data_IF_772528074807
#
_entry.id   IF_772528074807
#
_cell.length_a   1.000
_cell.length_b   1.000
_cell.length_c   1.000
_cell.angle_alpha   90.00
_cell.angle_beta   90.00
_cell.angle_gamma   90.00
#
_symmetry.space_group_name_H-M   'P 1'
#
loop_
_entity.id
_entity.type
_entity.pdbx_description
1 polymer ?
#
# COMPACT_ATOMS: atom_id res chain seq x y z
N UNK A 1 -20.68 18.32 -3.98
CA UNK A 1 -19.90 18.63 -2.96
C UNK A 1 -19.02 17.86 -2.01
N UNK A 2 -17.90 17.76 -2.44
CA UNK A 2 -17.40 16.85 -1.03
C UNK A 2 -16.58 17.48 0.13
N UNK A 3 -17.35 17.30 0.97
CA UNK A 3 -15.95 18.09 2.29
C UNK A 3 -14.86 17.80 2.64
N UNK A 4 -13.90 18.40 3.27
CA UNK A 4 -12.69 18.01 3.72
C UNK A 4 -12.46 16.84 4.16
N UNK A 5 -13.45 16.54 5.45
CA UNK A 5 -13.72 15.21 5.80
C UNK A 5 -13.57 14.31 5.02
N UNK A 6 -14.50 14.08 4.40
CA UNK A 6 -14.97 12.97 3.27
C UNK A 6 -13.67 12.80 2.46
N UNK A 7 -13.25 14.17 1.50
CA UNK A 7 -11.88 13.76 0.84
C UNK A 7 -10.70 13.44 1.56
N UNK A 8 -10.37 13.60 3.10
CA UNK A 8 -9.51 13.53 3.80
C UNK A 8 -9.58 11.46 3.66
N UNK A 9 -10.67 11.42 3.99
CA UNK A 9 -11.22 10.02 4.60
C UNK A 9 -10.70 8.98 3.30
N UNK A 10 -10.99 9.30 2.45
CA UNK A 10 -10.83 8.90 1.01
C UNK A 10 -9.17 8.22 0.58
N UNK A 11 -8.36 9.81 0.62
CA UNK A 11 -6.54 10.15 0.90
C UNK A 11 -6.55 8.66 1.62
N UNK A 12 -6.76 8.64 2.76
CA UNK A 12 -6.01 7.67 4.02
C UNK A 12 -6.37 6.35 3.53
N UNK A 13 -7.46 6.15 2.90
CA UNK A 13 -8.05 4.76 2.28
C UNK A 13 -7.25 4.43 1.28
N UNK A 14 -7.27 5.40 0.05
CA UNK A 14 -6.61 4.93 -0.80
C UNK A 14 -4.87 4.40 -0.28
N UNK A 15 -4.18 5.41 0.44
CA UNK A 15 -2.43 5.29 1.06
C UNK A 15 -3.02 3.94 1.61
N UNK A 16 -4.01 3.41 2.15
CA UNK A 16 -3.24 1.99 2.45
C UNK A 16 -3.76 1.07 1.74
N UNK A 17 -4.92 1.05 0.68
CA UNK A 17 -4.98 0.13 -0.10
C UNK A 17 -3.31 0.11 -1.10
N UNK A 18 -3.36 1.37 -1.36
CA UNK A 18 -1.89 1.46 -2.34
C UNK A 18 -0.81 0.51 -1.41
N UNK A 19 -0.60 0.74 -0.58
CA UNK A 19 1.05 0.26 0.70
C UNK A 19 0.32 -1.39 1.23
N UNK A 20 -0.71 -1.82 1.40
CA UNK A 20 -1.10 -2.98 1.85
C UNK A 20 -1.59 -3.84 1.30
N UNK A 21 -2.55 -3.68 0.01
CA UNK A 21 -3.36 -4.70 -0.89
C UNK A 21 -2.75 -4.72 -2.41
N UNK A 22 -2.75 -3.47 -2.44
CA UNK A 22 -2.27 -3.23 -4.45
C UNK A 22 -0.87 -4.74 -4.65
N UNK A 23 -1.60 -4.95 -5.16
CA UNK A 23 -0.36 -6.46 -5.81
C UNK A 23 0.25 -5.70 -7.12
N UNK A 24 1.44 -5.78 -7.22
CA UNK A 24 2.26 -6.19 -8.62
C UNK A 24 2.52 -7.24 -8.97
N UNK A 25 2.93 -6.78 -10.33
CA UNK A 25 3.65 -8.75 -10.82
C UNK A 25 5.02 -8.30 -10.77
N UNK A 26 5.72 -6.76 -10.95
CA UNK A 26 6.83 -7.04 -10.43
C UNK A 26 7.53 -6.85 -9.22
N UNK A 27 6.66 -6.59 -8.31
CA UNK A 27 7.27 -7.51 -6.85
C UNK A 27 6.42 -8.91 -6.78
N UNK A 28 6.59 -9.82 -7.34
CA UNK A 28 5.74 -11.11 -7.54
C UNK A 28 4.77 -11.57 -7.11
N UNK A 29 3.89 -10.31 -6.97
CA UNK A 29 2.59 -10.63 -6.56
C UNK A 29 2.00 -9.82 -5.17
N UNK A 30 3.10 -9.60 -4.51
CA UNK A 30 3.13 -9.02 -3.14
C UNK A 30 2.41 -7.14 -3.46
N UNK A 31 2.10 -7.19 -1.90
CA UNK A 31 2.28 -5.37 -1.98
C UNK A 31 3.20 -5.08 -1.70
N UNK A 32 3.43 -3.33 -1.69
CA UNK A 32 4.76 -2.76 -1.12
C UNK A 32 4.96 -3.21 0.10
N UNK A 33 4.34 -3.40 1.20
CA UNK A 33 4.75 -3.55 2.41
C UNK A 33 5.12 -4.84 2.83
N UNK A 34 5.00 -6.20 2.06
CA UNK A 34 5.52 -7.59 1.85
C UNK A 34 6.32 -7.71 1.11
N UNK A 35 6.68 -6.90 -0.04
CA UNK A 35 7.56 -6.87 -0.52
C UNK A 35 8.64 -6.36 0.38
N UNK A 36 9.07 -5.19 0.70
CA UNK A 36 10.53 -4.65 1.58
C UNK A 36 10.38 -5.93 2.85
N UNK A 37 9.54 -6.38 3.39
CA UNK A 37 9.88 -7.38 4.79
C UNK A 37 9.93 -8.48 4.20
N UNK A 38 10.12 -8.98 2.65
CA UNK A 38 10.96 -9.83 2.48
C UNK A 38 11.96 -9.75 2.18
N UNK A 39 12.47 -8.25 1.25
CA UNK A 39 13.48 -7.92 0.96
C UNK A 39 14.58 -7.65 2.30
N UNK A 40 14.07 -7.52 3.06
CA UNK A 40 14.74 -6.97 4.41
C UNK A 40 15.24 -8.38 4.72
N UNK A 41 14.57 -9.49 5.14
CA UNK A 41 15.17 -10.94 5.77
C UNK A 41 15.69 -11.90 4.82
N UNK A 42 15.84 -11.29 3.42
CA UNK A 42 16.54 -12.07 2.86
C UNK A 42 17.97 -11.38 2.71
N UNK A 43 18.20 -10.15 2.91
CA UNK A 43 19.65 -9.33 3.35
C UNK A 43 20.12 -9.39 4.77
N UNK A 44 19.21 -9.98 5.53
CA UNK A 44 19.59 -10.43 6.97
C UNK A 44 20.61 -12.19 7.21
#
# INVERSE_FOLDING_TARGET
>A
MVCYKELKQRIVQYINYYNNERIKQKLAGMSPVQYRMHASQLSA
#
